data_IF_823387923025
#
_entry.id   IF_823387923025
#
_cell.length_a   1.000
_cell.length_b   1.000
_cell.length_c   1.000
_cell.angle_alpha   90.00
_cell.angle_beta   90.00
_cell.angle_gamma   90.00
#
_symmetry.space_group_name_H-M   'P 1'
#
loop_
_entity.id
_entity.type
_entity.pdbx_description
1 polymer ?
#
# COMPACT_ATOMS: atom_id res chain seq x y z
N UNK A 1 7.88 20.17 13.66
CA UNK A 1 8.70 19.22 12.69
C UNK A 1 9.34 18.81 12.44
N UNK A 2 11.25 18.82 13.02
CA UNK A 2 12.41 17.63 12.97
C UNK A 2 11.59 16.65 13.61
N UNK A 3 10.92 16.31 15.06
CA UNK A 3 10.56 15.02 15.90
C UNK A 3 9.49 14.16 15.02
N UNK A 4 8.32 15.01 14.35
CA UNK A 4 7.62 14.25 13.81
C UNK A 4 8.04 13.61 12.49
N UNK A 5 9.07 14.14 11.83
CA UNK A 5 9.82 13.54 10.45
C UNK A 5 10.66 12.41 11.01
N UNK A 6 11.22 12.40 12.46
CA UNK A 6 11.56 11.21 13.09
C UNK A 6 11.12 10.48 13.06
N UNK A 7 9.62 10.57 13.60
CA UNK A 7 8.55 9.52 14.13
C UNK A 7 7.88 9.06 12.95
N UNK A 8 7.98 9.40 11.81
CA UNK A 8 7.55 9.40 10.72
C UNK A 8 8.77 7.93 9.85
N UNK A 9 9.99 8.16 10.19
CA UNK A 9 11.61 7.70 9.36
C UNK A 9 11.07 6.37 10.39
N UNK A 10 11.16 6.28 11.60
CA UNK A 10 11.10 5.27 12.05
C UNK A 10 10.00 4.17 12.47
N UNK A 11 8.84 4.88 12.23
CA UNK A 11 7.90 4.40 11.70
C UNK A 11 7.80 3.08 10.84
N UNK A 12 8.45 3.72 9.61
CA UNK A 12 8.61 3.24 7.79
C UNK A 12 9.91 2.01 8.31
N UNK A 13 11.04 2.16 9.11
CA UNK A 13 11.65 1.17 9.12
C UNK A 13 11.12 0.33 10.03
N UNK A 14 9.84 0.17 11.35
CA UNK A 14 9.69 -0.53 11.24
C UNK A 14 8.48 -1.76 10.90
N UNK A 15 7.71 -1.19 9.95
CA UNK A 15 6.90 -1.18 8.64
C UNK A 15 7.97 -2.42 7.88
N UNK A 16 8.93 -1.71 7.53
CA UNK A 16 9.44 -2.11 6.36
C UNK A 16 10.10 -3.60 6.82
N UNK A 17 10.70 -3.94 8.22
CA UNK A 17 11.18 -5.09 9.00
C UNK A 17 9.65 -5.96 9.03
N UNK A 18 9.15 -5.37 9.76
CA UNK A 18 7.49 -5.99 9.36
C UNK A 18 7.06 -6.66 8.47
N UNK A 19 7.43 -6.07 7.71
CA UNK A 19 7.05 -6.45 5.88
C UNK A 19 7.88 -7.61 5.08
N UNK A 20 8.81 -7.10 5.36
CA UNK A 20 10.30 -8.04 4.89
C UNK A 20 9.77 -9.61 5.89
N UNK A 21 9.45 -9.64 6.96
CA UNK A 21 9.11 -11.11 8.04
C UNK A 21 7.92 -11.38 7.23
N UNK A 22 6.59 -10.62 6.74
CA UNK A 22 5.25 -11.13 6.43
C UNK A 22 5.79 -11.47 5.36
N UNK A 23 6.90 -11.01 4.35
CA UNK A 23 6.62 -11.34 3.22
C UNK A 23 7.09 -12.70 3.07
N UNK A 24 8.52 -12.85 4.00
CA UNK A 24 9.35 -14.09 4.20
C UNK A 24 8.51 -15.15 4.09
N UNK A 25 7.42 -14.94 5.55
CA UNK A 25 6.51 -16.25 5.86
C UNK A 25 5.73 -16.68 4.38
N UNK A 26 5.16 -15.25 3.92
CA UNK A 26 3.91 -15.71 2.89
C UNK A 26 4.57 -16.57 1.83
N UNK A 27 5.79 -16.36 1.50
CA UNK A 27 6.13 -16.29 0.39
C UNK A 27 7.05 -18.21 0.73
N UNK A 28 7.61 -18.55 1.78
CA UNK A 28 7.69 -19.60 2.33
C UNK A 28 6.53 -20.67 2.54
N UNK A 29 5.65 -20.39 2.94
CA UNK A 29 4.35 -20.97 3.34
C UNK A 29 3.31 -20.73 2.34
N UNK A 30 2.87 -19.95 1.18
CA UNK A 30 1.77 -19.87 0.35
C UNK A 30 1.17 -20.98 -0.12
N UNK A 31 1.49 -22.03 -0.35
CA UNK A 31 0.98 -22.92 -0.62
C UNK A 31 0.08 -23.76 0.40
N UNK A 32 0.75 -23.61 1.98
CA UNK A 32 0.04 -24.52 3.33
C UNK A 32 -0.86 -23.23 3.61
N UNK A 33 -0.59 -21.86 2.72
CA UNK A 33 -1.71 -20.84 3.36
C UNK A 33 -2.92 -20.79 2.84
N UNK A 34 -2.87 -21.25 1.92
CA UNK A 34 -4.12 -21.48 0.72
C UNK A 34 -5.17 -22.95 1.12
N UNK A 35 -3.97 -23.53 1.19
CA UNK A 35 -4.57 -25.48 1.94
C UNK A 35 -5.55 -25.42 2.74
N UNK A 36 -5.26 -24.16 3.78
CA UNK A 36 -6.06 -24.02 5.22
C UNK A 36 -7.37 -23.25 4.51
N UNK A 37 -7.49 -22.76 3.47
CA UNK A 37 -8.99 -22.06 3.04
C UNK A 37 -9.49 -23.53 2.14
N UNK A 38 -8.44 -24.20 1.38
CA UNK A 38 -9.31 -25.50 0.31
C UNK A 38 -8.46 -26.20 0.12
N UNK A 39 -8.69 -27.34 -0.22
CA UNK A 39 -7.97 -28.69 -0.38
C UNK A 39 -7.71 -28.94 -1.98
N UNK A 40 -8.51 -28.08 -2.73
CA UNK A 40 -8.33 -28.38 -4.54
C UNK A 40 -7.05 -28.07 -4.69
N UNK A 41 -6.29 -29.05 -5.34
CA UNK A 41 -4.65 -28.47 -5.92
C UNK A 41 -5.07 -27.72 -6.92
N UNK A 42 -6.11 -27.21 -7.71
CA UNK A 42 -5.66 -26.15 -8.87
C UNK A 42 -6.12 -24.77 -8.27
N UNK A 43 -6.84 -25.02 -6.94
CA UNK A 43 -6.99 -23.81 -6.35
C UNK A 43 -5.56 -23.22 -5.73
N UNK A 44 -5.35 -23.98 -4.84
CA UNK A 44 -4.11 -23.94 -4.08
C UNK A 44 -2.85 -23.38 -5.13
N UNK A 45 -2.55 -24.13 -6.24
CA UNK A 45 -1.60 -23.66 -7.74
C UNK A 45 -1.91 -22.26 -8.03
N UNK A 46 -3.32 -21.97 -7.78
CA UNK A 46 -3.76 -20.41 -8.32
C UNK A 46 -3.18 -19.50 -7.26
N UNK A 47 -3.80 -20.02 -6.34
CA UNK A 47 -3.45 -19.01 -5.22
C UNK A 47 -1.97 -18.22 -4.68
N UNK A 48 -1.24 -19.74 -4.59
CA UNK A 48 -0.25 -19.60 -4.51
C UNK A 48 0.98 -18.85 -5.73
N UNK A 49 0.41 -18.90 -6.79
CA UNK A 49 1.02 -18.09 -7.71
C UNK A 49 0.56 -16.59 -7.45
N UNK A 50 -0.37 -16.47 -6.82
CA UNK A 50 -0.86 -14.88 -7.00
C UNK A 50 -0.56 -14.62 -5.82
N UNK A 51 -0.35 -14.90 -4.45
CA UNK A 51 0.38 -14.51 -3.09
C UNK A 51 2.43 -14.48 -3.64
N UNK A 52 2.59 -15.22 -4.62
CA UNK A 52 3.99 -15.02 -5.41
C UNK A 52 4.27 -13.15 -5.93
N UNK A 53 3.34 -13.66 -6.68
CA UNK A 53 3.11 -11.83 -7.52
C UNK A 53 2.79 -10.93 -6.51
N UNK A 54 1.82 -10.93 -5.18
CA UNK A 54 1.78 -9.76 -4.76
C UNK A 54 2.49 -9.59 -3.50
N UNK A 55 3.38 -10.81 -2.85
CA UNK A 55 3.68 -10.60 -1.97
C UNK A 55 4.75 -9.21 -1.77
N UNK A 56 5.59 -9.11 -2.37
CA UNK A 56 6.59 -8.36 -2.26
C UNK A 56 6.08 -6.91 -2.69
N UNK A 57 4.91 -6.45 -2.97
CA UNK A 57 4.55 -5.53 -3.05
C UNK A 57 3.71 -4.85 -1.83
N UNK A 58 3.70 -5.56 -0.76
CA UNK A 58 3.58 -5.48 0.39
C UNK A 58 4.17 -4.87 1.02
N UNK A 59 5.85 -4.35 0.99
CA UNK A 59 6.27 -3.29 1.27
C UNK A 59 5.84 -1.96 0.74
N UNK A 60 5.18 -1.50 -0.49
CA UNK A 60 4.59 -0.61 -1.26
C UNK A 60 3.47 -0.49 -0.41
N UNK A 61 2.14 -1.18 0.06
CA UNK A 61 0.94 -0.69 0.52
C UNK A 61 1.27 -0.21 2.18
N UNK A 62 2.56 -1.14 2.99
CA UNK A 62 2.58 -0.83 3.97
C UNK A 62 3.21 0.54 4.11
N UNK A 63 3.88 0.90 3.35
CA UNK A 63 4.88 2.30 3.26
C UNK A 63 4.14 3.70 3.13
N UNK A 64 3.06 2.90 2.29
CA UNK A 64 1.69 3.82 1.86
C UNK A 64 1.15 4.13 2.64
N UNK A 65 0.89 2.91 3.44
CA UNK A 65 0.35 3.10 4.55
C UNK A 65 0.33 3.99 5.84
N UNK A 66 1.84 4.17 5.73
CA UNK A 66 2.34 4.75 7.46
C UNK A 66 2.02 6.16 6.94
N UNK A 67 2.49 6.70 5.63
CA UNK A 67 2.91 7.98 5.20
C UNK A 67 1.06 8.19 5.16
N UNK A 68 0.34 7.51 4.73
CA UNK A 68 -1.44 8.06 4.89
C UNK A 68 -1.71 8.01 5.83
N UNK A 69 -1.35 7.41 6.94
CA UNK A 69 -1.81 7.64 8.35
C UNK A 69 -1.21 8.93 8.89
N UNK A 70 0.27 9.27 8.85
CA UNK A 70 0.75 10.39 9.57
C UNK A 70 -0.05 11.62 8.77
N UNK A 71 -0.26 11.55 7.41
CA UNK A 71 -1.24 12.58 6.80
C UNK A 71 -2.53 12.92 7.59
N UNK A 72 -3.53 11.77 7.47
CA UNK A 72 -4.60 11.91 8.28
C UNK A 72 -4.35 12.31 9.57
N UNK A 73 -3.21 12.08 10.37
CA UNK A 73 -3.12 12.25 11.41
C UNK A 73 -3.09 14.32 11.98
N UNK A 74 -2.00 14.91 10.95
CA UNK A 74 -1.88 15.77 10.57
C UNK A 74 -3.24 16.79 9.95
N UNK A 75 -4.64 16.33 10.15
CA UNK A 75 -5.74 16.86 9.72
C UNK A 75 -6.05 16.63 8.00
N UNK A 76 -5.22 16.39 7.41
CA UNK A 76 -5.30 15.67 5.98
C UNK A 76 -5.99 14.78 5.05
N UNK A 77 -6.73 14.56 6.16
CA UNK A 77 -7.77 13.50 5.49
C UNK A 77 -7.94 13.16 4.20
N UNK A 78 -8.46 14.46 3.36
CA UNK A 78 -9.24 14.59 2.18
C UNK A 78 -7.82 14.34 1.05
N UNK A 79 -6.72 14.27 1.45
CA UNK A 79 -5.35 14.17 0.20
C UNK A 79 -5.94 12.25 0.69
N UNK A 80 -5.62 11.81 1.96
CA UNK A 80 -4.98 10.47 1.83
C UNK A 80 -6.55 10.04 1.36
N UNK A 81 -7.70 10.40 0.93
CA UNK A 81 -9.28 10.39 0.63
C UNK A 81 -9.11 9.79 -0.97
N UNK A 82 -8.36 11.20 -1.69
CA UNK A 82 -8.44 11.53 -2.94
C UNK A 82 -7.05 10.56 -3.26
N UNK A 83 -5.95 10.59 -2.61
CA UNK A 83 -4.89 9.46 -3.41
C UNK A 83 -5.35 8.68 -3.35
N UNK A 84 -6.01 7.77 -2.48
CA UNK A 84 -7.03 6.11 -2.29
C UNK A 84 -7.79 5.87 -3.46
N UNK A 85 -8.61 6.93 -3.88
CA UNK A 85 -9.68 6.89 -4.99
C UNK A 85 -8.18 6.67 -6.26
N UNK A 86 -7.69 7.59 -6.87
CA UNK A 86 -6.49 8.04 -7.92
C UNK A 86 -6.01 6.73 -8.35
N UNK A 87 -5.34 6.19 -6.91
CA UNK A 87 -4.74 4.57 -7.12
C UNK A 87 -5.41 3.78 -7.03
N UNK A 88 -6.70 3.70 -6.92
CA UNK A 88 -7.58 2.92 -7.35
C UNK A 88 -8.41 2.58 -9.12
N UNK A 89 -8.25 3.76 -9.34
CA UNK A 89 -9.52 4.28 -10.25
C UNK A 89 -8.98 4.45 -11.18
N UNK A 90 -7.59 5.43 -11.61
CA UNK A 90 -6.34 5.35 -12.58
C UNK A 90 -4.87 4.80 -12.54
N UNK A 91 -4.76 3.97 -11.30
CA UNK A 91 -3.94 3.03 -10.96
C UNK A 91 -4.14 1.37 -11.53
N UNK A 92 -4.97 1.08 -10.49
CA UNK A 92 -5.51 -0.29 -10.54
C UNK A 92 -6.34 -0.95 -11.37
N UNK A 93 -7.33 -0.16 -11.76
CA UNK A 93 -8.60 -1.06 -12.59
C UNK A 93 -7.93 -0.36 -14.03
N UNK A 94 -7.07 0.47 -14.40
CA UNK A 94 -6.72 0.70 -15.78
C UNK A 94 -5.48 -0.57 -15.71
N UNK A 95 -4.82 -0.55 -15.29
CA UNK A 95 -3.47 -1.50 -15.41
C UNK A 95 -4.14 -3.14 -15.04
N UNK A 96 -5.51 -3.00 -14.52
CA UNK A 96 -6.20 -4.67 -14.46
C UNK A 96 -6.39 -4.80 -15.87
N UNK A 97 -7.13 -4.19 -16.55
CA UNK A 97 -8.17 -4.11 -17.86
C UNK A 97 -7.23 -3.77 -19.26
N UNK A 98 -5.78 -2.98 -18.78
CA UNK A 98 -4.76 -3.56 -19.81
C UNK A 98 -3.98 -5.07 -19.51
N UNK A 99 -3.50 -4.82 -18.77
CA UNK A 99 -2.62 -6.07 -18.26
C UNK A 99 -3.63 -7.59 -18.71
N UNK A 100 -4.81 -8.07 -18.21
CA UNK A 100 -5.78 -9.01 -18.85
C UNK A 100 -6.01 -9.24 -19.77
N UNK A 101 -5.89 -8.32 -20.80
CA UNK A 101 -5.75 -8.30 -22.37
C UNK A 101 -4.33 -9.60 -23.10
N UNK A 102 -3.29 -8.96 -21.87
CA UNK A 102 -1.91 -9.76 -22.69
C UNK A 102 -1.87 -10.99 -21.99
N UNK A 103 -1.83 -11.22 -20.30
CA UNK A 103 -1.71 -12.20 -19.71
C UNK A 103 -2.97 -12.96 -19.02
N UNK A 104 -4.12 -12.46 -19.12
CA UNK A 104 -5.21 -13.13 -19.01
C UNK A 104 -5.88 -12.95 -17.47
N UNK A 105 -5.71 -13.94 -16.91
CA UNK A 105 -6.78 -14.07 -15.63
C UNK A 105 -5.43 -13.45 -14.27
N UNK A 106 -4.35 -13.49 -14.71
CA UNK A 106 -2.75 -13.50 -14.58
C UNK A 106 -2.93 -11.76 -13.75
N UNK A 107 -2.81 -11.35 -15.61
CA UNK A 107 -3.30 -9.72 -15.56
C UNK A 107 -3.81 -8.88 -14.92
N UNK A 108 -5.10 -9.32 -14.45
CA UNK A 108 -6.23 -8.85 -13.05
C UNK A 108 -5.40 -8.89 -11.99
N UNK A 109 -4.85 -9.64 -11.50
CA UNK A 109 -4.14 -9.88 -10.05
C UNK A 109 -3.30 -8.99 -10.29
N UNK A 110 -2.13 -8.97 -11.41
CA UNK A 110 -1.12 -7.56 -11.33
C UNK A 110 -1.54 -6.57 -11.57
N UNK A 111 -2.92 -5.82 -11.86
CA UNK A 111 -3.16 -4.73 -11.65
C UNK A 111 -2.87 -4.36 -10.09
N UNK A 112 -3.19 -5.09 -8.86
CA UNK A 112 -2.95 -4.88 -7.36
C UNK A 112 -1.80 -4.16 -7.26
N UNK A 113 -0.63 -4.78 -7.20
CA UNK A 113 0.75 -4.42 -7.47
C UNK A 113 0.84 -2.88 -8.32
N UNK A 114 0.23 -2.57 -9.55
CA UNK A 114 0.45 -1.33 -9.96
C UNK A 114 -0.37 -0.15 -9.51
N UNK A 115 -1.25 -0.85 -8.91
CA UNK A 115 -2.08 0.01 -7.97
C UNK A 115 -1.29 0.52 -6.46
N UNK A 116 -0.91 -0.47 -5.90
CA UNK A 116 -0.44 -0.02 -4.88
C UNK A 116 1.34 0.83 -5.05
N UNK A 117 2.04 0.51 -6.01
CA UNK A 117 3.16 1.28 -6.57
C UNK A 117 2.77 2.54 -7.53
N UNK A 118 1.66 2.85 -8.09
CA UNK A 118 0.89 4.44 -8.17
C UNK A 118 0.73 5.06 -6.64
N UNK A 119 -0.07 4.50 -5.94
CA UNK A 119 -0.19 5.17 -4.65
C UNK A 119 0.69 5.39 -3.73
N UNK A 120 2.07 4.69 -3.52
CA UNK A 120 3.27 5.03 -2.88
C UNK A 120 3.59 5.79 -4.17
N UNK A 121 3.66 6.11 -5.07
CA UNK A 121 4.22 7.26 -5.75
C UNK A 121 3.58 8.07 -5.42
N UNK A 122 2.63 8.50 -5.24
CA UNK A 122 1.38 9.91 -5.19
C UNK A 122 1.62 10.44 -3.79
N UNK A 123 1.80 9.29 -2.60
CA UNK A 123 1.72 9.47 -1.51
C UNK A 123 3.02 9.74 -1.28
N UNK A 124 4.41 9.65 -1.62
CA UNK A 124 5.48 10.15 -1.62
C UNK A 124 5.86 11.63 -2.03
N UNK A 125 5.45 11.35 -3.34
CA UNK A 125 5.48 12.64 -4.29
C UNK A 125 4.85 14.68 -3.05
N UNK A 126 3.39 13.96 -2.66
CA UNK A 126 3.02 14.52 -2.16
C UNK A 126 3.67 14.74 -0.75
N UNK A 127 4.04 14.28 0.23
CA UNK A 127 5.05 13.97 1.59
C UNK A 127 5.97 14.79 0.98
N UNK A 128 6.38 14.94 0.30
CA UNK A 128 7.93 15.49 -0.54
C UNK A 128 7.65 17.12 -0.51
N UNK A 129 6.55 17.36 -1.48
CA UNK A 129 5.74 18.40 -1.69
C UNK A 129 5.68 19.58 -0.12
N UNK A 130 5.19 18.47 1.01
CA UNK A 130 4.56 19.22 2.23
C UNK A 130 3.51 20.17 2.26
N UNK A 131 2.97 20.00 1.31
CA UNK A 131 1.22 20.64 1.37
C UNK A 131 0.28 20.06 2.75
N UNK A 132 1.22 18.75 3.15
CA UNK A 132 0.49 18.60 4.43
C UNK A 132 0.65 19.25 5.90
N UNK A 133 1.95 20.17 5.73
CA UNK A 133 1.89 20.41 6.74
C UNK A 133 1.48 22.20 6.79
N UNK A 134 0.88 22.40 6.12
CA UNK A 134 0.11 23.99 5.96
C UNK A 134 -0.98 23.54 6.88
N UNK A 135 -1.58 22.18 6.77
CA UNK A 135 -2.97 21.63 7.38
C UNK A 135 -3.04 21.27 8.79
N UNK A 136 -1.77 20.53 9.33
CA UNK A 136 -0.93 20.55 10.38
C UNK A 136 -1.08 21.19 11.81
N UNK A 137 -1.50 22.40 11.67
CA UNK A 137 -1.48 23.43 12.68
C UNK A 137 -2.89 23.98 12.15
N UNK A 138 -4.43 23.99 12.42
CA UNK A 138 -5.49 24.26 12.13
C UNK A 138 -5.82 24.32 14.02
N UNK A 139 -6.30 25.53 14.64
CA UNK A 139 -6.98 25.65 15.89
C UNK A 139 -6.97 25.04 17.09
N UNK A 140 -6.06 25.41 18.05
CA UNK A 140 -6.01 25.51 19.71
C UNK A 140 -4.97 26.51 20.04
N UNK A 141 -4.90 27.38 19.76
CA UNK A 141 -4.85 28.81 20.20
C UNK A 141 -5.81 30.14 19.98
N UNK A 142 -7.10 30.34 19.45
CA UNK A 142 -7.47 31.26 19.97
C UNK A 142 -8.67 30.97 20.85
N UNK A 143 -8.58 31.39 22.34
CA UNK A 143 -9.95 31.32 22.96
C UNK A 143 -9.32 31.31 24.71
N UNK A 144 -8.09 32.14 24.60
CA UNK A 144 -7.87 32.25 26.28
C UNK A 144 -7.08 33.68 26.45
#
# INVERSE_FOLDING_TARGET
>A
MKEFKKGIRESIKMTLVLAVTVIALILLFRENLIALFNTDKDVIKIGSSYLFIIGPFFLFIGTSFVLSSAMKGAGDSMFALISSIVSLWLGRLPASYMLSKFFGTDGIWMGIPFGWTLGLIVTVIYYKKGHWKTKAIVNHRINE
#
